data_IF_256761020625
#
_entry.id   IF_256761020625
#
_cell.length_a   1.000
_cell.length_b   1.000
_cell.length_c   1.000
_cell.angle_alpha   90.00
_cell.angle_beta   90.00
_cell.angle_gamma   90.00
#
_symmetry.space_group_name_H-M   'P 1'
#
loop_
_entity.id
_entity.type
_entity.pdbx_description
1 polymer ?
#
# COMPACT_ATOMS: atom_id res chain seq x y z
N UNK A 1 -5.81 -20.01 -1.32
CA UNK A 1 -4.95 -19.40 -1.14
C UNK A 1 -4.38 -18.88 0.56
N UNK A 2 -3.67 -19.33 0.85
CA UNK A 2 -3.46 -18.66 2.33
C UNK A 2 -2.44 -17.33 1.76
N UNK A 3 -2.94 -15.91 1.96
CA UNK A 3 -2.00 -14.99 1.99
C UNK A 3 -1.17 -14.83 3.44
N UNK A 4 0.12 -14.84 3.12
CA UNK A 4 0.97 -14.26 3.87
C UNK A 4 1.07 -12.91 4.40
N UNK A 5 0.14 -11.83 4.80
CA UNK A 5 0.50 -10.50 4.96
C UNK A 5 1.37 -9.98 5.73
N UNK A 6 1.99 -10.52 6.43
CA UNK A 6 3.33 -10.17 6.92
C UNK A 6 4.53 -9.96 6.15
N UNK A 7 4.20 -11.45 5.76
CA UNK A 7 5.71 -11.44 4.27
C UNK A 7 5.14 -10.67 2.88
N UNK A 8 3.78 -10.13 2.58
CA UNK A 8 3.66 -9.07 1.27
C UNK A 8 3.82 -8.21 2.09
N UNK A 9 3.91 -7.43 3.40
CA UNK A 9 4.16 -6.26 3.64
C UNK A 9 5.19 -5.86 3.33
N UNK A 10 6.24 -6.67 4.56
CA UNK A 10 7.62 -6.70 4.43
C UNK A 10 8.35 -6.43 3.42
N UNK A 11 8.11 -7.29 1.85
CA UNK A 11 8.00 -7.27 0.79
C UNK A 11 7.76 -5.94 -0.29
N UNK A 12 6.63 -5.67 0.26
CA UNK A 12 6.06 -4.15 -0.11
C UNK A 12 7.44 -3.06 0.40
N UNK A 13 7.45 -2.70 1.39
CA UNK A 13 8.40 -2.13 2.13
C UNK A 13 9.76 -1.93 1.71
N UNK A 14 10.44 -3.45 1.44
CA UNK A 14 11.59 -3.17 0.75
C UNK A 14 11.75 -3.41 -0.48
N UNK A 15 10.53 -3.42 -1.38
CA UNK A 15 10.22 -2.59 -2.98
C UNK A 15 11.14 -4.19 -3.13
N UNK A 16 10.64 -5.47 -2.68
CA UNK A 16 10.40 -6.55 -3.23
C UNK A 16 9.73 -7.51 -3.76
N UNK A 17 8.38 -6.45 -3.36
CA UNK A 17 7.11 -7.38 -3.81
C UNK A 17 6.95 -8.14 -5.77
N UNK A 18 6.96 -9.15 -5.76
CA UNK A 18 6.80 -9.60 -7.29
C UNK A 18 5.32 -9.16 -8.00
N UNK A 19 6.05 -9.06 -8.78
CA UNK A 19 4.70 -8.62 -10.31
C UNK A 19 2.87 -9.15 -9.68
N UNK A 20 3.29 -10.45 -9.54
CA UNK A 20 1.85 -11.20 -9.44
C UNK A 20 1.21 -11.08 -8.13
N UNK A 21 1.96 -10.62 -6.96
CA UNK A 21 1.46 -10.05 -5.77
C UNK A 21 0.91 -8.75 -5.55
N UNK A 22 1.51 -7.99 -6.86
CA UNK A 22 0.84 -6.74 -6.43
C UNK A 22 -0.36 -6.12 -7.14
N UNK A 23 -1.42 -6.98 -6.20
CA UNK A 23 -2.84 -6.87 -6.18
C UNK A 23 -3.25 -5.49 -5.06
N UNK A 24 -4.46 -5.42 -5.07
CA UNK A 24 -5.41 -4.33 -4.61
C UNK A 24 -4.68 -4.47 -3.04
N UNK A 25 -5.34 -5.95 -2.71
CA UNK A 25 -5.22 -7.24 -1.20
C UNK A 25 -3.95 -6.45 -0.75
N UNK A 26 -2.81 -6.27 -1.97
CA UNK A 26 -1.30 -6.42 -1.18
C UNK A 26 -1.07 -4.77 -1.05
N UNK A 27 -1.40 -3.38 -1.41
CA UNK A 27 -1.67 -2.55 -0.67
C UNK A 27 -2.41 -2.21 0.12
N UNK A 28 -3.58 -3.08 0.25
CA UNK A 28 -4.73 -2.53 1.77
C UNK A 28 -3.75 -3.43 3.14
N UNK A 29 -3.29 -4.53 2.81
CA UNK A 29 -2.24 -5.31 4.24
C UNK A 29 -1.31 -3.86 4.33
N UNK A 30 -0.70 -3.33 3.40
CA UNK A 30 0.52 -2.48 3.61
C UNK A 30 -0.15 -1.11 4.22
N UNK A 31 -1.19 -0.87 3.80
CA UNK A 31 -1.71 0.14 4.15
C UNK A 31 -2.10 0.07 6.13
N UNK A 32 -2.77 -1.34 6.01
CA UNK A 32 -3.30 -1.16 7.74
C UNK A 32 -1.69 -1.19 8.29
N UNK A 33 -0.67 -1.81 7.75
CA UNK A 33 0.91 -1.74 8.78
C UNK A 33 0.94 -0.44 9.11
N UNK A 34 1.02 0.64 8.07
CA UNK A 34 1.08 1.72 8.21
C UNK A 34 0.64 2.61 8.68
N UNK A 35 -0.96 2.67 8.97
CA UNK A 35 -2.07 2.54 10.05
C UNK A 35 -1.46 2.70 11.05
N UNK A 36 -1.16 1.47 11.56
CA UNK A 36 -0.82 0.42 12.73
C UNK A 36 -0.02 1.07 13.51
N UNK A 37 0.90 1.50 12.44
CA UNK A 37 2.18 1.60 13.74
C UNK A 37 2.45 3.26 13.73
N UNK A 38 2.21 3.62 12.35
CA UNK A 38 2.13 5.73 12.31
C UNK A 38 1.26 6.43 12.44
N UNK A 39 -0.10 5.93 12.71
CA UNK A 39 -1.40 6.54 12.77
C UNK A 39 -2.26 7.06 11.49
N UNK A 40 -3.31 7.37 11.04
CA UNK A 40 -3.62 7.68 9.83
C UNK A 40 -2.76 8.76 8.96
N UNK A 41 -2.46 9.92 10.01
CA UNK A 41 -2.34 10.98 9.25
C UNK A 41 -0.70 10.86 8.77
N UNK A 42 0.09 10.31 9.56
CA UNK A 42 1.38 9.78 8.51
C UNK A 42 0.87 8.56 7.57
N UNK A 43 0.06 7.64 7.53
CA UNK A 43 -0.10 6.98 7.10
C UNK A 43 -0.57 7.81 5.15
N UNK A 44 -1.23 8.52 5.71
CA UNK A 44 -1.58 9.07 4.29
C UNK A 44 -0.35 9.50 3.32
N UNK A 45 0.36 10.26 4.38
CA UNK A 45 1.77 10.52 3.37
C UNK A 45 2.71 9.41 3.31
N UNK A 46 2.53 8.78 3.87
CA UNK A 46 3.89 7.74 3.41
C UNK A 46 3.37 6.32 2.82
N UNK A 47 1.88 6.11 2.88
CA UNK A 47 1.86 5.19 1.67
C UNK A 47 1.88 5.53 0.40
N UNK A 48 1.23 6.31 -0.09
CA UNK A 48 1.23 7.35 -1.73
C UNK A 48 2.85 7.17 -2.01
N UNK A 49 3.85 7.79 -0.95
CA UNK A 49 5.13 7.81 -1.30
C UNK A 49 6.16 6.46 -1.69
N UNK A 50 5.38 5.44 -0.99
CA UNK A 50 6.20 3.96 -0.60
C UNK A 50 5.13 3.28 -1.92
N UNK A 51 4.03 3.46 -2.87
CA UNK A 51 3.45 3.20 -3.85
C UNK A 51 4.21 3.53 -4.50
N UNK A 52 4.24 4.49 -4.63
CA UNK A 52 5.52 5.42 -5.91
C UNK A 52 6.74 4.90 -6.18
N UNK A 53 7.44 5.23 -5.13
CA UNK A 53 8.50 4.39 -5.19
C UNK A 53 9.00 2.94 -5.20
N UNK A 54 7.79 2.06 -5.07
CA UNK A 54 7.87 0.99 -5.54
C UNK A 54 7.35 0.54 -7.01
N UNK A 55 6.79 1.45 -7.52
CA UNK A 55 6.62 1.69 -9.29
C UNK A 55 7.62 1.93 -9.68
N UNK A 56 8.32 3.46 -9.71
CA UNK A 56 9.37 3.43 -10.01
C UNK A 56 10.53 2.49 -9.96
N UNK A 57 10.81 1.72 -8.83
CA UNK A 57 12.14 0.64 -8.67
C UNK A 57 11.43 -0.65 -9.50
N UNK A 58 10.52 -0.79 -9.67
CA UNK A 58 10.02 -2.24 -10.39
C UNK A 58 9.35 -1.69 -12.14
N UNK A 59 9.87 -0.36 -12.51
CA UNK A 59 9.89 0.58 -13.99
C UNK A 59 7.99 0.03 -14.36
N UNK A 60 7.10 0.10 -13.15
CA UNK A 60 5.76 0.67 -13.38
C UNK A 60 5.76 2.11 -13.63
N UNK A 61 5.30 2.78 -14.67
CA UNK A 61 4.64 3.82 -15.44
C UNK A 61 3.48 4.68 -14.41
N UNK A 62 3.78 5.31 -13.92
CA UNK A 62 3.04 5.65 -12.98
C UNK A 62 2.38 7.01 -14.31
N UNK A 63 1.10 7.15 -14.74
CA UNK A 63 0.25 7.73 -15.84
C UNK A 63 -0.75 7.94 -15.49
N UNK A 64 -1.54 9.77 -15.63
CA UNK A 64 -3.33 9.43 -15.32
C UNK A 64 -4.40 8.17 -14.89
N UNK A 65 -4.01 7.36 -15.55
CA UNK A 65 -4.46 6.42 -15.56
C UNK A 65 -4.02 4.71 -15.01
N UNK A 66 -2.69 4.63 -14.81
CA UNK A 66 -2.22 3.51 -14.51
C UNK A 66 -0.86 3.72 -13.27
N UNK A 67 -0.41 2.51 -12.91
CA UNK A 67 0.32 2.68 -11.79
C UNK A 67 -0.29 3.01 -10.41
N UNK A 68 0.03 4.49 -10.07
CA UNK A 68 -0.91 4.70 -8.78
C UNK A 68 -2.27 5.89 -9.05
N UNK A 69 -3.22 5.30 -7.87
CA UNK A 69 -4.76 6.05 -8.33
C UNK A 69 -4.24 7.05 -6.18
N UNK A 70 -4.54 8.28 -6.41
CA UNK A 70 -4.42 8.36 -4.98
C UNK A 70 -5.94 8.85 -4.83
N UNK A 71 -6.97 9.12 -4.97
CA UNK A 71 -8.35 8.69 -4.67
C UNK A 71 -8.40 7.60 -4.09
N UNK A 72 -8.25 6.42 -4.58
CA UNK A 72 -8.59 4.75 -4.43
C UNK A 72 -7.42 4.58 -3.16
N UNK A 73 -6.08 5.50 -2.88
CA UNK A 73 -4.94 4.83 -1.67
C UNK A 73 -5.71 5.59 -0.59
N UNK A 74 -6.52 7.03 -1.01
CA UNK A 74 -6.79 7.60 0.53
C UNK A 74 -8.18 7.00 0.77
N UNK A 75 -9.00 6.48 -0.28
CA UNK A 75 -10.49 6.08 0.19
C UNK A 75 -9.97 4.57 1.49
N UNK A 76 -8.89 3.56 0.98
CA UNK A 76 -8.96 2.55 1.49
C UNK A 76 -7.85 3.28 2.67
N UNK A 77 -7.07 4.42 2.72
CA UNK A 77 -6.27 4.18 3.96
C UNK A 77 -7.25 5.07 5.32
N UNK A 78 -8.53 5.62 4.54
CA UNK A 78 -9.97 6.23 5.56
C UNK A 78 -10.30 4.92 6.15
N UNK A 79 -10.76 3.94 4.87
CA UNK A 79 -11.59 2.32 5.19
C UNK A 79 -10.56 1.75 7.00
N UNK A 80 -9.50 1.70 6.45
CA UNK A 80 -8.76 1.44 7.19
C UNK A 80 -8.59 1.63 8.81
N UNK A 81 -8.61 3.13 8.51
CA UNK A 81 -8.41 3.78 9.93
C UNK A 81 -9.76 3.70 10.79
N UNK A 82 -10.60 3.58 10.61
CA UNK A 82 -12.30 3.83 10.43
C UNK A 82 -12.53 1.88 11.33
N UNK A 83 -11.87 0.97 10.48
CA UNK A 83 -11.94 -0.81 11.48
C UNK A 83 -11.03 -0.99 12.52
N UNK A 84 -9.62 -0.06 12.03
CA UNK A 84 -8.95 -0.51 13.53
C UNK A 84 -8.71 0.25 14.39
N UNK A 85 -9.85 1.52 14.80
CA UNK A 85 -10.67 1.87 16.32
C UNK A 85 -11.73 1.60 16.47
N UNK A 86 -12.19 0.24 16.14
CA UNK A 86 -13.49 -1.07 16.43
C UNK A 86 -12.60 -2.23 17.68
#
# INVERSE_FOLDING_TARGET
MHYDYEAITAAFRDVRLPKAARTHQAHVAAGLWFVWHHGIDAARILVPAAIRHHNAAVGTVDTPTSGYHETLTQLYLSLIDELVRE
#
